data_IF_224540617892
#
_entry.id   IF_224540617892
#
_cell.length_a   1.000
_cell.length_b   1.000
_cell.length_c   1.000
_cell.angle_alpha   90.00
_cell.angle_beta   90.00
_cell.angle_gamma   90.00
#
_symmetry.space_group_name_H-M   'P 1'
#
loop_
_entity.id
_entity.type
_entity.pdbx_description
1 polymer ?
#
# COMPACT_ATOMS: atom_id res chain seq x y z
N UNK A 1 -28.43 -3.44 1.98
CA UNK A 1 -26.96 -3.12 2.91
C UNK A 1 -26.07 -3.61 2.20
N UNK A 2 -24.96 -2.64 1.15
CA UNK A 2 -24.56 -3.29 0.56
C UNK A 2 -22.85 -3.42 1.77
N UNK A 3 -22.59 -4.42 1.87
CA UNK A 3 -21.29 -4.76 2.87
C UNK A 3 -20.15 -4.53 2.06
N UNK A 4 -19.90 -3.12 2.50
CA UNK A 4 -18.53 -2.53 2.20
C UNK A 4 -17.47 -3.22 2.63
N UNK A 5 -16.26 -4.10 1.73
CA UNK A 5 -15.57 -4.97 2.47
C UNK A 5 -14.25 -4.47 3.22
N UNK A 6 -14.56 -4.64 4.62
CA UNK A 6 -13.39 -4.12 5.04
C UNK A 6 -12.15 -4.71 4.88
N UNK A 7 -11.07 -4.55 4.39
CA UNK A 7 -9.78 -4.97 4.27
C UNK A 7 -9.07 -4.65 5.68
N UNK A 8 -8.12 -5.11 6.53
CA UNK A 8 -7.08 -4.91 7.27
C UNK A 8 -5.92 -5.30 7.43
N UNK A 9 -4.84 -4.75 7.48
CA UNK A 9 -3.43 -5.44 7.14
C UNK A 9 -2.16 -4.71 8.46
N UNK A 10 -1.83 -6.10 9.05
CA UNK A 10 -0.72 -5.55 9.81
C UNK A 10 0.51 -4.76 9.34
N UNK A 11 1.44 -3.51 9.88
CA UNK A 11 2.29 -3.46 9.15
C UNK A 11 3.47 -2.56 10.41
N UNK A 12 4.10 -1.85 10.08
CA UNK A 12 5.09 -1.41 10.81
C UNK A 12 5.26 0.01 10.42
N UNK A 13 5.33 1.39 11.55
CA UNK A 13 5.64 2.77 11.16
C UNK A 13 6.71 2.76 11.33
N UNK A 14 8.13 3.53 11.19
CA UNK A 14 9.18 3.67 11.83
C UNK A 14 9.62 5.22 11.55
N UNK A 15 10.23 5.65 12.04
CA UNK A 15 10.56 7.27 12.03
C UNK A 15 11.93 7.42 12.68
N UNK A 16 12.30 8.76 12.81
CA UNK A 16 13.73 8.44 13.89
C UNK A 16 13.83 8.79 14.58
N UNK A 17 12.12 8.29 15.53
CA UNK A 17 12.34 8.03 17.23
C UNK A 17 11.66 7.31 17.38
N UNK A 18 11.65 5.93 16.64
CA UNK A 18 11.24 4.88 16.72
C UNK A 18 10.51 3.87 15.57
N UNK A 19 9.91 3.23 15.85
CA UNK A 19 9.24 2.06 15.52
C UNK A 19 8.15 1.96 16.55
N UNK A 20 6.58 1.66 15.58
CA UNK A 20 5.71 1.10 16.07
C UNK A 20 4.64 0.18 15.27
N UNK A 21 3.97 -0.73 16.12
CA UNK A 21 3.18 -1.47 14.80
C UNK A 21 1.85 -0.55 14.44
N UNK A 22 1.26 -0.44 13.32
CA UNK A 22 0.00 -0.19 12.67
C UNK A 22 -0.55 -0.90 12.35
N UNK A 23 -1.93 -0.90 12.07
CA UNK A 23 -2.93 -1.24 11.55
C UNK A 23 -3.54 -0.37 10.30
N UNK A 24 -3.74 -1.07 9.14
CA UNK A 24 -4.21 -0.33 7.69
C UNK A 24 -5.76 -1.11 7.54
N UNK A 25 -6.33 -0.20 7.31
CA UNK A 25 -8.07 -0.60 7.26
C UNK A 25 -7.93 0.09 5.76
N UNK A 26 -8.97 -0.72 4.72
CA UNK A 26 -9.18 -0.28 3.38
C UNK A 26 -10.61 -0.46 3.43
N UNK A 27 -11.49 0.49 3.25
CA UNK A 27 -13.21 0.26 2.79
C UNK A 27 -12.77 0.54 1.37
N UNK A 28 -13.49 0.22 0.51
CA UNK A 28 -13.44 1.32 -0.57
C UNK A 28 -12.79 1.80 -1.43
N UNK A 29 -12.95 2.86 -1.65
CA UNK A 29 -11.57 3.39 -1.75
C UNK A 29 -10.40 4.76 -1.03
N UNK A 30 -11.25 4.17 0.11
CA UNK A 30 -10.66 4.85 1.53
C UNK A 30 -9.84 4.20 2.40
N UNK A 31 -8.36 4.72 2.48
CA UNK A 31 -7.27 3.99 3.71
C UNK A 31 -7.41 4.58 4.78
N UNK A 32 -7.39 3.91 6.04
CA UNK A 32 -6.85 4.35 7.14
C UNK A 32 -5.79 4.24 8.02
N UNK A 33 -5.19 4.51 9.05
CA UNK A 33 -4.30 4.25 9.61
C UNK A 33 -4.18 4.95 11.06
N UNK A 34 -3.77 4.23 12.18
CA UNK A 34 -3.21 5.14 13.63
C UNK A 34 -1.66 5.04 13.69
N UNK A 35 -1.12 6.32 13.46
CA UNK A 35 0.42 6.18 14.32
C UNK A 35 0.34 7.61 14.73
N UNK A 36 1.46 7.00 16.41
CA UNK A 36 1.53 7.51 17.56
C UNK A 36 0.03 8.54 18.21
N UNK A 37 -0.59 7.60 18.11
CA UNK A 37 -2.18 7.71 18.68
C UNK A 37 -2.49 8.95 17.69
N UNK A 38 -2.12 9.05 16.20
CA UNK A 38 -2.89 10.14 15.46
C UNK A 38 -3.45 9.57 14.15
N UNK A 39 -4.78 9.89 13.98
CA UNK A 39 -5.56 8.94 12.87
C UNK A 39 -5.12 9.75 11.21
N UNK A 40 -4.83 8.48 10.52
CA UNK A 40 -4.34 9.32 9.18
C UNK A 40 -5.71 8.47 8.21
N UNK A 41 -5.84 9.20 7.29
CA UNK A 41 -7.04 8.67 6.11
C UNK A 41 -6.98 9.45 4.94
N UNK A 42 -6.89 8.74 3.78
CA UNK A 42 -6.86 9.40 2.08
C UNK A 42 -7.18 8.41 1.36
N UNK A 43 -7.24 8.60 0.46
CA UNK A 43 -7.54 7.70 -0.85
C UNK A 43 -6.20 7.09 -1.21
N UNK A 44 -5.17 7.27 -1.16
CA UNK A 44 -3.77 6.40 -1.10
C UNK A 44 -2.77 6.75 -0.02
N UNK A 45 -2.21 5.61 0.39
CA UNK A 45 -0.83 5.95 1.18
C UNK A 45 0.00 6.79 1.44
N UNK A 46 0.28 7.40 0.03
CA UNK A 46 0.69 8.92 -0.44
C UNK A 46 0.19 9.96 0.27
N UNK A 47 -1.26 10.03 0.36
CA UNK A 47 -2.27 11.00 -0.02
C UNK A 47 -3.13 10.53 1.57
N UNK A 48 -1.98 9.86 2.35
CA UNK A 48 -2.73 9.90 4.15
C UNK A 48 -2.68 11.63 4.70
N UNK A 49 -3.33 12.09 5.22
CA UNK A 49 -3.52 13.18 6.18
C UNK A 49 -4.20 12.99 7.46
N UNK A 50 -3.48 13.71 8.33
CA UNK A 50 -4.65 13.27 9.80
C UNK A 50 -5.80 13.76 9.65
N UNK A 51 -6.51 13.37 10.59
CA UNK A 51 -8.14 13.25 10.84
C UNK A 51 -7.99 14.19 11.94
N UNK A 52 -8.58 15.45 12.00
CA UNK A 52 -9.14 16.17 12.83
C UNK A 52 -7.45 16.99 12.99
N UNK A 53 -6.38 16.99 12.85
CA UNK A 53 -5.01 17.62 13.27
C UNK A 53 -4.70 18.29 11.84
N UNK A 54 -3.83 19.25 11.81
CA UNK A 54 -3.31 19.71 11.44
C UNK A 54 -1.69 18.92 10.71
N UNK A 55 -1.06 18.82 9.70
CA UNK A 55 0.41 18.22 9.65
C UNK A 55 0.11 17.41 8.22
N UNK A 56 1.59 16.73 7.96
CA UNK A 56 1.39 15.88 6.96
C UNK A 56 2.16 14.53 7.52
N UNK A 57 1.85 13.15 7.12
CA UNK A 57 3.04 11.90 7.70
C UNK A 57 3.76 11.88 6.38
N UNK A 58 4.89 12.21 7.50
CA UNK A 58 6.65 13.07 6.62
C UNK A 58 7.90 11.75 7.21
N UNK A 59 9.11 11.59 6.98
CA UNK A 59 9.79 11.70 7.39
C UNK A 59 9.96 10.03 8.13
N UNK A 60 9.44 9.53 7.43
CA UNK A 60 8.58 8.36 7.70
C UNK A 60 8.71 6.65 6.61
N UNK A 61 8.71 5.59 7.28
CA UNK A 61 8.72 4.80 6.80
C UNK A 61 7.67 3.88 7.14
N UNK A 62 6.69 3.10 6.07
CA UNK A 62 5.28 2.57 5.89
C UNK A 62 5.67 0.79 5.80
N UNK A 63 5.74 0.39 6.14
CA UNK A 63 5.72 -1.43 5.70
C UNK A 63 4.91 -2.18 6.55
N UNK A 64 4.26 -2.95 5.34
CA UNK A 64 2.81 -3.81 5.49
C UNK A 64 2.94 -4.83 4.12
N UNK A 65 2.49 -5.71 4.84
CA UNK A 65 2.09 -7.29 3.99
C UNK A 65 0.46 -7.61 3.74
N UNK A 66 -0.11 -7.37 2.05
CA UNK A 66 -1.29 -7.63 1.89
C UNK A 66 -1.38 -9.06 1.44
N UNK A 67 -2.39 -9.89 1.17
CA UNK A 67 -2.54 -10.85 0.41
C UNK A 67 -3.28 -10.39 -0.93
N UNK A 68 -2.83 -11.09 -2.27
CA UNK A 68 -2.89 -10.79 -3.39
C UNK A 68 -3.24 -11.99 -3.98
N UNK A 69 -4.03 -12.43 -4.70
CA UNK A 69 -4.32 -13.80 -4.89
C UNK A 69 -4.14 -13.53 -6.37
N UNK A 70 -2.68 -14.78 -7.07
CA UNK A 70 -2.55 -14.71 -8.53
C UNK A 70 -3.70 -15.85 -9.02
N UNK A 71 -3.81 -15.78 -9.98
CA UNK A 71 -4.70 -16.86 -10.96
C UNK A 71 -3.84 -17.58 -11.93
N UNK A 72 -3.75 -18.99 -12.21
CA UNK A 72 -2.41 -19.06 -13.41
C UNK A 72 -2.76 -20.62 -13.30
N UNK A 73 -3.04 -21.01 -14.66
CA UNK A 73 -3.86 -22.18 -15.40
C UNK A 73 -5.00 -22.55 -14.67
N UNK A 74 -5.97 -21.85 -14.34
CA UNK A 74 -7.69 -21.67 -14.26
C UNK A 74 -7.23 -21.93 -12.28
N UNK A 75 -6.18 -21.92 -11.56
CA UNK A 75 -6.15 -21.92 -10.12
C UNK A 75 -5.75 -20.53 -9.53
N UNK A 76 -6.29 -20.22 -8.37
CA UNK A 76 -5.84 -19.25 -7.33
C UNK A 76 -5.18 -20.04 -6.56
N UNK A 77 -4.24 -18.83 -6.42
CA UNK A 77 -2.89 -19.35 -5.84
C UNK A 77 -2.67 -18.00 -5.00
N UNK A 78 -2.20 -17.82 -3.32
CA UNK A 78 -2.06 -17.19 -2.75
C UNK A 78 -0.68 -16.86 -2.76
N UNK A 79 -0.09 -15.01 -2.84
CA UNK A 79 0.79 -15.09 -2.73
C UNK A 79 0.45 -13.40 -1.75
N UNK A 80 1.91 -13.33 -1.45
CA UNK A 80 1.83 -12.08 -0.35
C UNK A 80 2.62 -10.54 -1.57
N UNK A 81 2.06 -9.20 -1.23
CA UNK A 81 1.95 -8.31 -1.73
C UNK A 81 3.27 -8.07 -0.77
N UNK A 82 3.97 -7.49 -0.52
CA UNK A 82 4.77 -6.78 0.38
C UNK A 82 5.26 -5.35 0.22
N UNK A 83 4.62 -4.87 0.79
CA UNK A 83 4.73 -3.03 0.40
C UNK A 83 5.26 -1.68 1.44
N UNK A 84 6.60 -1.35 0.76
CA UNK A 84 6.81 -0.32 1.36
C UNK A 84 7.17 1.04 1.01
N UNK A 85 6.47 2.03 1.64
CA UNK A 85 6.39 3.55 1.26
C UNK A 85 7.43 4.46 2.02
N UNK A 86 8.06 4.75 1.20
CA UNK A 86 8.92 5.72 2.00
C UNK A 86 8.73 7.56 1.83
N UNK A 87 8.55 8.02 3.02
CA UNK A 87 7.81 9.21 2.98
C UNK A 87 9.27 10.22 3.36
N UNK A 88 9.60 11.18 2.37
CA UNK A 88 10.38 12.59 2.68
C UNK A 88 9.84 13.86 3.53
N UNK A 89 10.26 14.71 2.95
CA UNK A 89 10.23 16.28 4.01
C UNK A 89 9.86 16.58 3.04
N UNK A 90 8.23 17.62 4.30
CA UNK A 90 7.64 18.62 3.06
C UNK A 90 9.01 19.62 2.46
N UNK A 91 8.77 20.28 1.36
CA UNK A 91 9.63 21.40 1.23
C UNK A 91 9.41 22.55 2.14
N UNK A 92 10.19 23.76 2.06
CA UNK A 92 10.57 24.61 2.82
C UNK A 92 9.64 25.79 1.96
N UNK A 93 8.12 26.32 2.90
CA UNK A 93 7.51 26.58 2.44
C UNK A 93 6.16 26.25 2.24
N UNK A 94 5.86 24.72 2.51
CA UNK A 94 4.25 24.44 2.15
C UNK A 94 4.48 23.76 0.84
N UNK A 95 3.79 22.74 0.37
CA UNK A 95 3.61 21.66 -0.40
C UNK A 95 3.62 20.49 -0.52
N UNK A 96 3.16 19.46 -1.32
CA UNK A 96 3.72 18.01 -1.22
C UNK A 96 4.87 17.61 -1.26
N UNK A 97 5.07 16.89 -0.29
CA UNK A 97 6.27 16.10 0.17
C UNK A 97 7.84 16.10 -1.28
N UNK A 98 9.13 16.14 -0.68
CA UNK A 98 9.97 16.05 -1.82
C UNK A 98 10.30 14.56 -2.30
N UNK A 99 9.61 13.17 -1.45
CA UNK A 99 9.42 11.89 -1.64
C UNK A 99 8.45 11.35 -1.32
N UNK A 100 7.73 10.68 -2.31
CA UNK A 100 6.97 9.39 -1.95
C UNK A 100 7.10 8.27 -2.51
N UNK A 101 8.25 7.16 -2.02
CA UNK A 101 8.48 6.49 -2.70
C UNK A 101 7.51 5.01 -2.37
N UNK A 102 7.25 4.13 -3.26
CA UNK A 102 6.36 2.60 -3.21
C UNK A 102 7.28 1.57 -3.69
N UNK A 103 7.94 1.28 -3.20
CA UNK A 103 8.19 -0.24 -3.52
C UNK A 103 7.10 -1.05 -3.43
N UNK A 104 7.18 -1.92 -4.36
CA UNK A 104 5.63 -3.36 -3.74
C UNK A 104 7.10 -4.62 -4.62
N UNK A 105 6.71 -5.79 -3.68
CA UNK A 105 7.65 -6.96 -3.67
C UNK A 105 6.51 -8.17 -3.75
N UNK A 106 6.12 -8.74 -4.67
CA UNK A 106 5.25 -9.93 -4.81
C UNK A 106 6.24 -11.06 -4.69
N UNK A 107 5.44 -11.76 -3.65
CA UNK A 107 5.78 -13.49 -3.44
C UNK A 107 5.40 -14.48 -3.88
N UNK A 108 5.42 -14.59 -4.91
CA UNK A 108 4.37 -15.88 -5.76
C UNK A 108 5.39 -17.29 -6.31
N UNK A 109 4.67 -18.39 -6.41
CA UNK A 109 5.07 -19.73 -6.73
C UNK A 109 7.10 -19.64 -6.56
N UNK A 110 7.13 -19.01 -5.30
CA UNK A 110 8.71 -19.54 -4.65
C UNK A 110 9.70 -18.23 -5.29
N UNK A 111 8.96 -17.38 -6.52
CA UNK A 111 9.99 -16.45 -6.95
C UNK A 111 9.32 -15.01 -6.53
N UNK A 112 10.62 -13.69 -6.40
CA UNK A 112 10.10 -12.28 -5.71
C UNK A 112 9.90 -11.40 -6.99
N UNK A 113 9.23 -10.81 -7.65
CA UNK A 113 9.12 -9.78 -8.50
C UNK A 113 8.76 -8.69 -7.55
N UNK A 114 9.53 -7.99 -8.46
CA UNK A 114 9.80 -6.35 -7.62
C UNK A 114 9.30 -5.41 -8.58
N UNK A 115 8.83 -4.10 -8.50
CA UNK A 115 7.98 -2.89 -8.50
C UNK A 115 9.20 -1.98 -9.08
N UNK A 116 10.56 -2.34 -8.51
CA UNK A 116 11.66 -1.39 -8.65
C UNK A 116 11.28 0.03 -7.29
N UNK A 117 12.39 1.12 -7.81
CA UNK A 117 12.02 2.59 -7.04
C UNK A 117 12.04 3.10 -8.09
N UNK A 118 10.89 3.23 -8.75
CA UNK A 118 10.73 4.48 -9.67
C UNK A 118 9.50 5.13 -9.25
N UNK A 119 9.44 6.24 -8.93
CA UNK A 119 8.09 7.36 -8.68
C UNK A 119 7.40 6.76 -9.35
N UNK A 120 5.70 6.83 -8.91
CA UNK A 120 4.29 6.61 -9.39
C UNK A 120 3.67 6.12 -8.52
N UNK A 121 2.16 6.11 -8.18
CA UNK A 121 1.47 5.69 -7.60
C UNK A 121 1.61 3.90 -7.28
N UNK A 122 0.37 3.30 -6.74
CA UNK A 122 0.38 2.13 -6.41
C UNK A 122 -0.32 1.11 -7.77
N UNK A 123 -0.70 2.02 -8.49
CA UNK A 123 -1.81 0.78 -9.93
C UNK A 123 -0.41 0.92 -10.45
N UNK A 124 0.52 1.85 -10.46
CA UNK A 124 2.00 1.74 -11.74
C UNK A 124 2.78 1.31 -11.31
N UNK A 125 3.32 0.16 -9.61
CA UNK A 125 3.89 0.15 -9.21
C UNK A 125 3.41 -1.50 -9.68
N UNK A 126 2.53 -1.48 -9.15
CA UNK A 126 1.64 -2.97 -9.69
C UNK A 126 1.70 -3.39 -11.02
N UNK A 127 1.59 -2.54 -12.18
CA UNK A 127 1.19 -2.70 -13.46
C UNK A 127 2.57 -3.29 -13.80
N UNK A 128 3.91 -2.65 -13.27
CA UNK A 128 5.41 -2.80 -13.29
C UNK A 128 5.66 -4.75 -12.53
N UNK A 129 5.25 -4.84 -11.82
CA UNK A 129 5.21 -6.08 -11.15
C UNK A 129 3.93 -7.42 -11.85
N UNK A 130 3.25 -6.58 -12.58
CA UNK A 130 2.21 -7.98 -13.79
C UNK A 130 3.20 -7.96 -14.72
N UNK A 131 3.81 -7.55 -15.62
CA UNK A 131 4.60 -7.38 -16.64
C UNK A 131 5.88 -8.39 -16.40
N UNK A 132 6.16 -8.61 -14.95
CA UNK A 132 7.17 -10.05 -15.35
C UNK A 132 6.69 -11.07 -14.56
N UNK A 133 4.99 -11.51 -14.48
CA UNK A 133 4.70 -12.44 -14.17
C UNK A 133 5.10 -13.26 -15.57
N UNK A 134 4.98 -14.89 -14.80
CA UNK A 134 4.89 -15.66 -15.42
C UNK A 134 3.57 -15.84 -16.76
N UNK A 135 4.08 -16.67 -18.12
CA UNK A 135 2.88 -16.08 -18.58
C UNK A 135 1.73 -17.03 -18.28
N UNK A 136 0.15 -16.22 -18.79
CA UNK A 136 -1.00 -16.35 -18.05
C UNK A 136 -1.18 -16.46 -16.75
N UNK A 137 0.04 -15.79 -16.13
CA UNK A 137 -0.82 -15.29 -14.50
C UNK A 137 -1.21 -13.85 -14.24
N UNK A 138 -2.48 -13.82 -13.56
CA UNK A 138 -3.28 -12.57 -13.66
C UNK A 138 -3.28 -12.10 -12.18
N UNK A 139 -3.06 -11.05 -11.69
CA UNK A 139 -4.41 -10.64 -10.47
C UNK A 139 -5.84 -10.55 -10.47
N UNK A 140 -6.20 -11.28 -9.89
CA UNK A 140 -7.51 -11.62 -8.90
C UNK A 140 -7.92 -10.39 -8.41
N UNK A 141 -8.29 -9.18 -9.27
CA UNK A 141 -8.53 -7.61 -8.43
C UNK A 141 -9.66 -8.74 -7.61
N UNK A 142 -10.37 -8.38 -7.06
CA UNK A 142 -11.87 -8.77 -5.91
C UNK A 142 -12.28 -7.43 -6.31
N UNK A 143 -13.25 -7.50 -7.80
CA UNK A 143 -14.87 -6.78 -7.95
C UNK A 143 -15.19 -6.85 -7.06
N UNK A 144 -15.61 -5.54 -6.16
CA UNK A 144 -16.72 -5.81 -5.31
C UNK A 144 -18.17 -6.12 -5.80
N UNK A 145 -18.65 -6.71 -5.09
CA UNK A 145 -20.36 -7.35 -5.31
C UNK A 145 -20.87 -6.26 -5.91
N UNK A 146 -20.95 -6.46 -6.96
CA UNK A 146 -22.16 -5.13 -7.67
C UNK A 146 -22.35 -5.00 -9.27
N UNK A 147 -22.23 -5.90 -10.07
CA UNK A 147 -22.99 -5.52 -11.54
C UNK A 147 -24.25 -6.18 -11.91
#
# INVERSE_FOLDING_TARGET
>A
MSSESTEVWAGWYRDRTGAEAVTIAASGRQLRTRIKGVEYAGETFAALEPVGADGVLSSCVLEWDMPLPVQSDGRVEQATLSCLLTLGEPPQGGGPLDRADLNLTLHYGGAAYESGVAGGDFGDALSRIRRQLPPGAEFVVRTPVGA
#
